data_IF_445600023391
#
_entry.id   IF_445600023391
#
_cell.length_a   1.000
_cell.length_b   1.000
_cell.length_c   1.000
_cell.angle_alpha   90.00
_cell.angle_beta   90.00
_cell.angle_gamma   90.00
#
_symmetry.space_group_name_H-M   'P 1'
#
loop_
_entity.id
_entity.type
_entity.pdbx_description
1 polymer ?
#
# COMPACT_ATOMS: atom_id res chain seq x y z
N UNK A 1 -4.99 -44.39 13.77
CA UNK A 1 -3.84 -43.46 13.69
C UNK A 1 -4.74 -42.08 13.11
N UNK A 2 -5.27 -40.87 13.94
CA UNK A 2 -6.22 -40.34 13.38
C UNK A 2 -5.30 -39.36 12.95
N UNK A 3 -4.91 -38.90 11.41
CA UNK A 3 -3.99 -37.99 10.86
C UNK A 3 -4.86 -36.87 11.17
N UNK A 4 -4.90 -36.12 12.04
CA UNK A 4 -5.40 -34.60 12.05
C UNK A 4 -4.95 -33.69 10.39
N UNK A 5 -6.08 -33.64 9.54
CA UNK A 5 -5.65 -32.73 8.74
C UNK A 5 -5.24 -31.38 9.20
N UNK A 6 -3.93 -31.10 8.56
CA UNK A 6 -3.56 -29.45 9.62
C UNK A 6 -3.55 -28.42 8.08
N UNK A 7 -4.17 -27.55 8.14
CA UNK A 7 -4.00 -26.34 7.19
C UNK A 7 -2.55 -25.58 7.07
N UNK A 8 -2.13 -25.63 6.27
CA UNK A 8 -0.80 -24.97 5.91
C UNK A 8 -0.92 -23.06 6.10
N UNK A 9 -1.16 -22.88 7.38
CA UNK A 9 -1.00 -21.54 7.62
C UNK A 9 0.05 -20.36 7.42
N UNK A 10 1.43 -21.31 6.75
CA UNK A 10 2.28 -20.09 6.74
C UNK A 10 2.12 -19.38 5.58
N UNK A 11 1.78 -19.59 4.37
CA UNK A 11 1.64 -18.57 3.48
C UNK A 11 0.12 -17.23 3.58
N UNK A 12 -0.46 -17.73 4.46
CA UNK A 12 -1.58 -17.03 4.96
C UNK A 12 -1.15 -15.81 6.04
N UNK A 13 -0.16 -16.64 6.96
CA UNK A 13 0.36 -15.59 7.82
C UNK A 13 0.99 -14.49 7.13
N UNK A 14 1.92 -14.71 6.23
CA UNK A 14 2.81 -14.23 5.23
C UNK A 14 1.99 -13.42 4.79
N UNK A 15 0.78 -13.70 3.53
CA UNK A 15 0.24 -12.39 3.03
C UNK A 15 -0.24 -11.51 4.32
N UNK A 16 -1.16 -12.11 5.18
CA UNK A 16 -1.38 -11.23 6.08
C UNK A 16 -0.12 -9.77 6.80
N UNK A 17 1.00 -10.43 7.00
CA UNK A 17 2.02 -9.21 7.36
C UNK A 17 2.33 -8.58 6.07
N UNK A 18 2.23 -8.90 4.93
CA UNK A 18 2.67 -8.12 3.69
C UNK A 18 1.32 -7.42 3.48
N UNK A 19 -0.03 -7.76 3.50
CA UNK A 19 -1.20 -6.90 3.11
C UNK A 19 -1.78 -5.28 4.36
N UNK A 20 -0.97 -5.97 5.75
CA UNK A 20 -1.27 -4.83 6.83
C UNK A 20 0.39 -3.92 6.78
N UNK A 21 1.36 -4.18 6.23
CA UNK A 21 2.95 -3.15 5.31
C UNK A 21 2.00 -2.76 4.32
N UNK A 22 1.67 -3.17 3.24
CA UNK A 22 1.11 -2.14 2.18
C UNK A 22 -0.12 -1.19 2.23
N UNK A 23 -0.96 -2.08 3.27
CA UNK A 23 -2.36 -1.23 3.73
C UNK A 23 -1.72 0.28 4.09
N UNK A 24 -0.56 0.28 4.84
CA UNK A 24 -0.11 1.48 5.78
C UNK A 24 0.51 2.94 4.49
N UNK A 25 1.47 1.78 3.59
CA UNK A 25 2.00 2.28 2.74
C UNK A 25 1.34 2.97 1.54
N UNK A 26 0.15 2.29 1.22
CA UNK A 26 -1.02 2.31 0.03
C UNK A 26 -1.28 3.54 0.56
N UNK A 27 -2.40 3.95 2.27
CA UNK A 27 -2.68 5.04 2.70
C UNK A 27 -2.28 5.76 3.24
N UNK A 28 -0.68 5.45 3.56
CA UNK A 28 0.10 6.71 3.76
C UNK A 28 0.36 7.85 2.74
N UNK A 29 0.36 7.28 1.14
CA UNK A 29 0.64 7.98 -0.01
C UNK A 29 -0.95 8.51 -0.30
N UNK A 30 -1.51 7.79 0.17
CA UNK A 30 -2.82 8.80 -0.09
C UNK A 30 -3.14 10.10 0.90
N UNK A 31 -3.13 10.00 1.57
CA UNK A 31 -2.70 11.38 2.81
C UNK A 31 -1.90 12.02 2.22
N UNK A 32 -0.31 12.25 1.75
CA UNK A 32 0.08 12.69 0.82
C UNK A 32 -0.05 12.88 -0.34
N UNK A 33 -1.01 12.54 -0.93
CA UNK A 33 -1.79 13.19 -2.29
C UNK A 33 -2.95 13.96 -2.24
N UNK A 34 -3.58 13.57 -1.00
CA UNK A 34 -4.87 14.79 -0.29
C UNK A 34 -3.95 16.25 -0.11
N UNK A 35 -3.09 15.91 0.54
CA UNK A 35 -2.13 17.00 1.24
C UNK A 35 -1.65 17.84 -0.17
N UNK A 36 -0.96 17.19 -1.14
CA UNK A 36 -0.71 18.02 -2.52
C UNK A 36 -1.74 18.48 -2.87
N UNK A 37 -3.13 18.21 -2.71
CA UNK A 37 -4.00 19.11 -3.22
C UNK A 37 -4.61 20.74 -2.37
N UNK A 38 -4.15 20.45 -1.05
CA UNK A 38 -4.20 21.85 -0.59
C UNK A 38 -3.09 22.39 -0.65
N UNK A 39 -2.08 22.17 -1.15
CA UNK A 39 -0.41 22.37 -0.86
C UNK A 39 -0.20 22.19 -1.54
N UNK A 40 0.38 22.77 -3.01
CA UNK A 40 0.59 21.83 -3.97
C UNK A 40 2.12 22.35 -3.98
N UNK A 41 3.10 22.89 -3.21
CA UNK A 41 4.17 23.33 -2.98
C UNK A 41 4.90 22.31 -2.05
N UNK A 42 4.25 21.65 -1.66
CA UNK A 42 4.34 19.73 -1.35
C UNK A 42 5.46 19.63 -2.26
N UNK A 43 5.26 19.36 -3.86
CA UNK A 43 5.81 18.85 -4.67
C UNK A 43 7.41 19.20 -5.04
N UNK A 44 7.58 20.18 -4.01
CA UNK A 44 9.28 20.75 -4.25
C UNK A 44 10.22 20.93 -5.29
N UNK A 45 9.28 20.66 -6.49
CA UNK A 45 9.90 20.77 -7.50
C UNK A 45 10.71 19.28 -7.76
N UNK A 46 10.33 18.04 -7.28
CA UNK A 46 10.68 17.04 -7.69
C UNK A 46 10.30 15.97 -8.38
N UNK A 47 10.27 15.78 -9.36
CA UNK A 47 9.29 15.28 -10.90
C UNK A 47 8.78 14.39 -10.06
N UNK A 48 9.40 12.90 -9.29
CA UNK A 48 8.61 11.68 -9.03
C UNK A 48 7.74 12.12 -8.10
N UNK A 49 7.85 12.62 -7.39
CA UNK A 49 7.08 13.35 -6.30
C UNK A 49 5.70 14.05 -6.42
N UNK A 50 5.81 14.52 -7.63
CA UNK A 50 4.62 14.83 -8.60
C UNK A 50 3.08 14.59 -7.76
N UNK A 51 2.10 15.01 -8.31
CA UNK A 51 0.84 14.24 -8.04
C UNK A 51 0.08 13.57 -9.17
N UNK A 52 0.74 13.49 -10.29
CA UNK A 52 0.42 12.91 -11.26
C UNK A 52 1.27 11.47 -11.83
N UNK A 53 2.33 11.60 -10.75
CA UNK A 53 2.93 10.13 -10.94
C UNK A 53 3.12 9.37 -9.64
N UNK A 54 2.47 9.95 -8.42
CA UNK A 54 2.16 9.31 -6.96
C UNK A 54 0.67 8.75 -6.94
N UNK A 55 -0.51 9.67 -7.88
CA UNK A 55 -1.63 9.12 -7.83
C UNK A 55 -1.97 7.67 -8.31
N UNK A 56 -0.96 6.81 -9.55
CA UNK A 56 -0.86 5.78 -10.01
C UNK A 56 -0.07 4.85 -9.00
N UNK A 57 0.86 5.34 -7.89
CA UNK A 57 1.58 4.70 -7.35
C UNK A 57 0.48 4.03 -6.17
N UNK A 58 -0.39 5.48 -5.73
CA UNK A 58 -1.40 5.21 -4.25
C UNK A 58 -2.38 4.80 -4.65
N UNK A 59 -2.69 4.39 -5.99
CA UNK A 59 -3.72 3.58 -6.34
C UNK A 59 -3.80 1.92 -6.91
N UNK A 60 -2.28 1.81 -7.30
CA UNK A 60 -1.55 0.67 -7.65
C UNK A 60 -1.64 -0.54 -5.89
N UNK A 61 -0.81 0.30 -4.88
CA UNK A 61 -0.40 0.08 -3.83
C UNK A 61 -1.62 -0.24 -3.40
N UNK A 62 -2.51 0.66 -3.11
CA UNK A 62 -4.28 0.39 -2.46
C UNK A 62 -4.64 -1.10 -2.87
N UNK A 63 -4.61 -1.29 -4.53
CA UNK A 63 -5.15 -2.11 -4.95
C UNK A 63 -4.63 -3.29 -4.97
N UNK A 64 -3.67 -3.26 -4.99
CA UNK A 64 -2.60 -4.80 -5.89
C UNK A 64 -1.62 -5.40 -4.68
N UNK A 65 -1.31 -4.19 -4.01
CA UNK A 65 -0.11 -4.48 -2.37
C UNK A 65 -1.17 -4.86 -1.48
N UNK A 66 -2.03 -4.30 -1.34
CA UNK A 66 -3.31 -4.36 0.11
C UNK A 66 -4.21 -5.21 -0.15
N UNK A 67 -4.95 -5.38 -1.14
CA UNK A 67 -5.93 -6.12 -1.58
C UNK A 67 -5.79 -7.49 -2.32
#
# INVERSE_FOLDING_TARGET
MNQSATYNDKVVAQFAYASVLWGIVGMGVGVLLAAQLIWPELNGGVPWLSYGRLRPLHTNAVIFAFG
#
